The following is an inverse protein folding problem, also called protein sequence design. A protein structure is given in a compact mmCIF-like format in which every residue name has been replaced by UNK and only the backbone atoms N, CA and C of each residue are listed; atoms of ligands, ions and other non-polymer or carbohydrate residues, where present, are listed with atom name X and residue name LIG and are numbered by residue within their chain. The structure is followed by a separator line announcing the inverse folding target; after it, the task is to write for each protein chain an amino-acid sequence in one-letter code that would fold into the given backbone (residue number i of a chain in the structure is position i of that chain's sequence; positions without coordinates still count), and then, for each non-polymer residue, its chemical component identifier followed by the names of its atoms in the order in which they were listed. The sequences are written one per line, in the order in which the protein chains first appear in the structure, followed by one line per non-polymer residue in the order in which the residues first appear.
data_IF_804015207982
#
_entry.id   IF_804015207982
#
_cell.length_a   1.000
_cell.length_b   1.000
_cell.length_c   1.000
_cell.angle_alpha   90.00
_cell.angle_beta   90.00
_cell.angle_gamma   90.00
#
_symmetry.space_group_name_H-M   'P 1'
#
loop_
_entity.id
_entity.type
_entity.pdbx_description
1 polymer ?
2 non-polymer ?
#
# COMPACT_ATOMS: atom_id res chain seq x y z
N UNK A 2 1.96 11.80 -15.77
CA UNK A 2 1.20 10.75 -15.10
C UNK A 2 -0.29 11.00 -15.25
N UNK A 3 -1.03 9.95 -15.62
CA UNK A 3 -2.44 10.12 -15.96
C UNK A 3 -3.06 8.75 -16.26
N UNK A 4 -4.37 8.69 -16.10
CA UNK A 4 -5.14 7.51 -16.46
C UNK A 4 -5.22 7.35 -17.97
N UNK A 5 -5.46 6.12 -18.41
CA UNK A 5 -5.67 5.81 -19.81
C UNK A 5 -6.97 5.01 -19.97
N UNK A 6 -7.67 5.26 -21.08
CA UNK A 6 -8.92 4.57 -21.40
C UNK A 6 -8.66 3.46 -22.41
N UNK A 7 -9.52 2.45 -22.40
CA UNK A 7 -9.48 1.44 -23.44
C UNK A 7 -9.43 2.12 -24.80
N UNK A 8 -10.29 3.12 -24.98
CA UNK A 8 -10.22 3.99 -26.14
C UNK A 8 -8.80 4.45 -26.38
N UNK A 9 -8.17 4.98 -25.35
CA UNK A 9 -6.87 5.59 -25.53
C UNK A 9 -5.76 4.57 -25.45
N UNK A 10 -6.11 3.29 -25.35
CA UNK A 10 -5.09 2.29 -25.15
C UNK A 10 -4.12 2.26 -26.31
N UNK A 11 -4.59 1.87 -27.46
CA UNK A 11 -3.76 1.84 -28.66
C UNK A 11 -3.02 3.14 -28.93
N UNK A 12 -3.70 4.29 -29.02
CA UNK A 12 -2.97 5.51 -29.41
C UNK A 12 -1.94 5.94 -28.40
N UNK A 13 -2.35 6.00 -27.13
CA UNK A 13 -1.46 6.52 -26.09
C UNK A 13 -0.37 5.54 -25.74
N UNK A 14 -0.70 4.25 -25.75
CA UNK A 14 0.18 3.24 -25.20
C UNK A 14 0.77 2.42 -26.32
N UNK A 15 -0.08 1.64 -27.00
CA UNK A 15 0.44 0.71 -27.98
C UNK A 15 1.14 1.44 -29.09
N UNK A 16 0.73 2.68 -29.34
CA UNK A 16 1.40 3.46 -30.37
C UNK A 16 2.52 4.31 -29.83
N UNK A 17 2.64 4.46 -28.52
CA UNK A 17 3.65 5.35 -27.96
C UNK A 17 5.02 4.98 -28.50
N UNK A 18 5.79 6.00 -28.87
CA UNK A 18 7.12 5.73 -29.38
C UNK A 18 8.13 5.57 -28.28
N UNK A 19 7.87 6.16 -27.13
CA UNK A 19 8.67 5.97 -25.94
C UNK A 19 8.25 4.67 -25.27
N UNK A 20 9.14 4.07 -24.50
CA UNK A 20 8.74 2.94 -23.66
C UNK A 20 7.70 3.38 -22.65
N UNK A 21 6.81 2.46 -22.31
CA UNK A 21 5.65 2.79 -21.50
C UNK A 21 5.63 1.93 -20.24
N UNK A 22 5.34 2.56 -19.12
CA UNK A 22 5.20 1.87 -17.84
C UNK A 22 3.81 2.19 -17.33
N UNK A 23 3.02 1.16 -17.09
CA UNK A 23 1.63 1.33 -16.70
C UNK A 23 1.37 0.61 -15.40
N UNK A 24 0.68 1.28 -14.50
CA UNK A 24 0.30 0.71 -13.22
C UNK A 24 -1.16 0.33 -13.26
N UNK A 25 -1.44 -0.95 -13.07
CA UNK A 25 -2.81 -1.41 -12.95
C UNK A 25 -3.16 -1.46 -11.48
N UNK A 26 -4.19 -0.71 -11.10
CA UNK A 26 -4.63 -0.64 -9.73
C UNK A 26 -6.13 -0.85 -9.67
N UNK A 27 -6.58 -1.32 -8.51
CA UNK A 27 -7.96 -1.12 -8.10
C UNK A 27 -8.02 0.23 -7.39
N UNK A 28 -9.08 0.49 -6.64
CA UNK A 28 -9.18 1.78 -5.97
C UNK A 28 -9.19 1.56 -4.46
N UNK A 29 -8.96 2.65 -3.72
CA UNK A 29 -9.05 2.62 -2.26
C UNK A 29 -8.13 1.56 -1.66
N UNK A 30 -6.91 1.48 -2.17
CA UNK A 30 -5.92 0.53 -1.68
C UNK A 30 -4.75 1.31 -1.09
N UNK A 31 -4.09 0.74 -0.08
CA UNK A 31 -2.95 1.41 0.51
C UNK A 31 -1.65 1.06 -0.19
N UNK A 32 -1.46 -0.23 -0.46
CA UNK A 32 -0.31 -0.68 -1.24
C UNK A 32 -0.29 -0.02 -2.62
N UNK A 33 -1.48 0.15 -3.21
CA UNK A 33 -1.57 0.79 -4.51
C UNK A 33 -1.15 2.24 -4.43
N UNK A 34 -1.57 2.96 -3.39
CA UNK A 34 -1.11 4.32 -3.15
C UNK A 34 0.40 4.39 -3.09
N UNK A 35 1.01 3.46 -2.37
CA UNK A 35 2.47 3.51 -2.24
C UNK A 35 3.14 3.28 -3.58
N UNK A 36 2.66 2.29 -4.34
CA UNK A 36 3.20 2.02 -5.67
C UNK A 36 2.94 3.20 -6.59
N UNK A 37 1.82 3.87 -6.42
CA UNK A 37 1.49 4.99 -7.28
C UNK A 37 2.44 6.15 -7.05
N UNK A 38 2.83 6.40 -5.80
CA UNK A 38 3.89 7.38 -5.55
C UNK A 38 5.22 6.96 -6.14
N UNK A 39 5.59 5.69 -6.00
CA UNK A 39 6.84 5.22 -6.61
C UNK A 39 6.84 5.51 -8.10
N UNK A 40 5.73 5.21 -8.74
CA UNK A 40 5.65 5.35 -10.19
C UNK A 40 5.65 6.82 -10.58
N UNK A 41 4.93 7.65 -9.83
CA UNK A 41 4.98 9.10 -10.05
C UNK A 41 6.42 9.59 -10.07
N UNK A 42 7.18 9.15 -9.08
CA UNK A 42 8.57 9.58 -9.00
C UNK A 42 9.38 9.09 -10.19
N UNK A 43 9.16 7.84 -10.60
CA UNK A 43 9.91 7.33 -11.73
C UNK A 43 9.55 8.06 -13.02
N UNK A 44 8.28 8.38 -13.18
CA UNK A 44 7.82 9.12 -14.34
C UNK A 44 8.51 10.48 -14.39
N UNK A 45 8.53 11.19 -13.26
CA UNK A 45 9.16 12.49 -13.31
C UNK A 45 10.65 12.37 -13.50
N UNK A 46 11.28 11.37 -12.90
CA UNK A 46 12.71 11.22 -13.10
C UNK A 46 13.01 10.95 -14.56
N UNK A 47 12.22 10.12 -15.20
CA UNK A 47 12.41 9.81 -16.60
C UNK A 47 11.44 10.54 -17.51
N UNK A 48 11.03 11.73 -17.10
CA UNK A 48 10.14 12.55 -17.91
C UNK A 48 10.76 12.87 -19.25
N UNK A 49 10.06 12.54 -20.32
CA UNK A 49 10.60 12.77 -21.64
C UNK A 49 11.54 11.70 -22.11
N UNK A 50 11.44 10.50 -21.56
CA UNK A 50 12.17 9.34 -22.06
C UNK A 50 11.32 8.10 -22.03
N UNK A 51 10.30 8.09 -21.20
CA UNK A 51 9.31 7.05 -21.14
C UNK A 51 7.99 7.75 -20.94
N UNK A 52 6.94 7.00 -21.06
CA UNK A 52 5.62 7.49 -20.76
C UNK A 52 5.04 6.57 -19.69
N UNK A 53 4.25 7.13 -18.78
CA UNK A 53 3.76 6.39 -17.62
C UNK A 53 2.28 6.65 -17.45
N UNK A 54 1.50 5.59 -17.27
CA UNK A 54 0.05 5.70 -17.21
C UNK A 54 -0.53 4.79 -16.13
N UNK A 55 -1.80 5.02 -15.82
CA UNK A 55 -2.54 4.25 -14.82
C UNK A 55 -3.75 3.59 -15.47
N UNK A 56 -4.04 2.35 -15.05
CA UNK A 56 -5.22 1.63 -15.47
C UNK A 56 -6.02 1.29 -14.24
N UNK A 57 -7.16 1.93 -14.07
CA UNK A 57 -8.09 1.64 -12.99
C UNK A 57 -8.94 0.48 -13.46
N UNK A 58 -8.46 -0.74 -13.20
CA UNK A 58 -9.11 -1.94 -13.70
C UNK A 58 -10.56 -2.02 -13.28
N UNK A 59 -11.00 -1.15 -12.37
CA UNK A 59 -12.42 -1.10 -12.08
C UNK A 59 -13.18 -0.52 -13.26
N UNK A 60 -12.57 0.42 -13.96
CA UNK A 60 -13.21 1.07 -15.09
C UNK A 60 -12.80 0.51 -16.43
N UNK A 61 -11.56 0.03 -16.57
CA UNK A 61 -11.08 -0.53 -17.83
C UNK A 61 -10.65 -1.99 -17.66
N UNK A 62 -11.58 -2.84 -17.20
CA UNK A 62 -11.20 -4.24 -16.95
C UNK A 62 -10.76 -4.95 -18.19
N UNK A 63 -11.28 -4.53 -19.34
CA UNK A 63 -10.88 -5.11 -20.61
C UNK A 63 -9.38 -5.06 -20.83
N UNK A 64 -8.68 -4.06 -20.27
CA UNK A 64 -7.25 -3.98 -20.53
C UNK A 64 -6.51 -5.06 -19.76
N UNK A 65 -6.87 -5.24 -18.50
CA UNK A 65 -6.28 -6.31 -17.71
C UNK A 65 -6.63 -7.66 -18.29
N UNK A 66 -7.92 -7.88 -18.59
CA UNK A 66 -8.35 -9.09 -19.27
C UNK A 66 -7.52 -9.35 -20.51
N UNK A 67 -7.26 -8.30 -21.29
CA UNK A 67 -6.43 -8.46 -22.48
C UNK A 67 -5.05 -8.96 -22.12
N UNK A 68 -4.48 -8.41 -21.05
CA UNK A 68 -3.11 -8.77 -20.69
C UNK A 68 -3.05 -9.82 -19.60
N UNK A 69 -4.19 -10.41 -19.25
CA UNK A 69 -4.26 -11.49 -18.28
C UNK A 69 -3.55 -11.09 -17.00
N UNK A 70 -3.99 -9.98 -16.44
CA UNK A 70 -3.44 -9.42 -15.22
C UNK A 70 -4.51 -9.54 -14.15
N UNK A 71 -4.25 -10.42 -13.20
CA UNK A 71 -5.23 -10.80 -12.20
C UNK A 71 -5.01 -10.14 -10.84
N UNK A 72 -3.83 -9.56 -10.58
CA UNK A 72 -3.48 -9.00 -9.28
C UNK A 72 -3.17 -7.51 -9.38
N UNK A 73 -3.71 -6.72 -8.45
CA UNK A 73 -3.25 -5.35 -8.32
C UNK A 73 -2.57 -5.13 -6.98
N UNK A 74 -1.58 -4.23 -6.90
CA UNK A 74 -0.97 -3.48 -8.01
C UNK A 74 -0.11 -4.32 -8.96
N UNK A 75 -0.16 -3.99 -10.25
CA UNK A 75 0.74 -4.60 -11.22
C UNK A 75 1.41 -3.50 -12.01
N UNK A 76 2.68 -3.64 -12.32
CA UNK A 76 3.34 -2.66 -13.17
C UNK A 76 3.78 -3.38 -14.43
N UNK A 77 3.40 -2.84 -15.57
CA UNK A 77 3.66 -3.42 -16.88
C UNK A 77 4.57 -2.51 -17.67
N UNK A 78 5.46 -3.13 -18.42
CA UNK A 78 6.39 -2.47 -19.33
C UNK A 78 6.03 -2.89 -20.75
N UNK A 79 5.58 -1.91 -21.55
CA UNK A 79 5.24 -2.04 -22.97
C UNK A 79 6.21 -1.25 -23.83
N UNK A 80 6.76 -1.89 -24.84
CA UNK A 80 7.61 -1.19 -25.79
C UNK A 80 7.18 -1.58 -27.20
N UNK A 81 6.75 -0.58 -27.98
CA UNK A 81 6.38 -0.77 -29.39
C UNK A 81 5.29 -1.82 -29.53
N UNK A 82 4.18 -1.57 -28.83
CA UNK A 82 3.00 -2.37 -28.97
C UNK A 82 2.96 -3.62 -28.14
N UNK A 83 4.10 -4.17 -27.76
CA UNK A 83 4.12 -5.45 -27.08
C UNK A 83 4.44 -5.30 -25.59
N UNK A 84 3.87 -6.21 -24.81
CA UNK A 84 4.13 -6.32 -23.39
C UNK A 84 5.50 -6.96 -23.19
N UNK A 85 6.43 -6.20 -22.60
CA UNK A 85 7.80 -6.64 -22.43
C UNK A 85 8.08 -7.23 -21.05
N UNK A 86 7.49 -6.67 -20.00
CA UNK A 86 7.77 -7.23 -18.68
C UNK A 86 6.70 -6.84 -17.68
N UNK A 87 6.52 -7.66 -16.64
CA UNK A 87 5.46 -7.47 -15.65
C UNK A 87 6.04 -7.63 -14.25
N UNK A 88 5.62 -6.76 -13.33
CA UNK A 88 6.07 -6.80 -11.94
C UNK A 88 4.87 -6.83 -10.99
N UNK A 89 4.77 -7.88 -10.18
CA UNK A 89 3.72 -8.00 -9.17
C UNK A 89 4.32 -8.14 -7.77
N UNK A 90 3.44 -8.24 -6.78
CA UNK A 90 3.89 -8.44 -5.41
C UNK A 90 4.42 -7.15 -4.83
N UNK A 91 5.63 -7.22 -4.29
CA UNK A 91 6.32 -6.04 -3.79
C UNK A 91 7.14 -5.46 -4.92
N UNK A 92 6.88 -4.21 -5.26
CA UNK A 92 7.49 -3.55 -6.41
C UNK A 92 8.68 -2.75 -5.92
N UNK A 93 9.87 -3.04 -6.42
CA UNK A 93 11.07 -2.37 -5.97
C UNK A 93 11.41 -1.24 -6.93
N UNK A 94 11.23 0.00 -6.49
CA UNK A 94 11.65 1.17 -7.25
C UNK A 94 13.05 0.99 -7.81
N UNK A 95 13.91 0.28 -7.08
CA UNK A 95 15.24 -0.01 -7.60
C UNK A 95 15.14 -0.93 -8.82
N UNK A 96 14.27 -1.94 -8.76
CA UNK A 96 14.08 -2.85 -9.88
C UNK A 96 13.42 -2.16 -11.08
N UNK A 97 12.49 -1.26 -10.82
CA UNK A 97 11.85 -0.56 -11.91
C UNK A 97 12.84 0.33 -12.63
N UNK A 98 13.75 0.99 -11.92
CA UNK A 98 14.77 1.70 -12.68
C UNK A 98 15.68 0.74 -13.41
N UNK A 99 15.96 -0.42 -12.83
CA UNK A 99 16.76 -1.42 -13.54
C UNK A 99 16.14 -1.75 -14.90
N UNK A 100 14.83 -1.98 -14.92
CA UNK A 100 14.13 -2.31 -16.17
C UNK A 100 14.01 -1.11 -17.10
N UNK A 101 13.47 0.01 -16.59
CA UNK A 101 13.43 1.26 -17.33
C UNK A 101 14.75 1.49 -18.05
N UNK A 102 15.88 1.20 -17.39
CA UNK A 102 17.15 1.34 -18.08
C UNK A 102 17.38 0.21 -19.08
N UNK A 103 16.93 -0.99 -18.75
CA UNK A 103 17.12 -2.12 -19.64
C UNK A 103 16.58 -1.82 -21.02
N UNK A 104 15.40 -1.19 -21.08
CA UNK A 104 14.70 -0.90 -22.31
C UNK A 104 14.91 0.54 -22.74
N UNK A 105 16.01 1.16 -22.31
CA UNK A 105 16.24 2.57 -22.63
C UNK A 105 17.66 2.81 -23.11
N UNK B 2 -10.00 -23.91 8.66
CA UNK B 2 -9.68 -22.52 8.35
C UNK B 2 -10.30 -21.60 9.37
N UNK B 3 -9.52 -20.61 9.78
CA UNK B 3 -9.88 -19.74 10.89
C UNK B 3 -8.82 -18.65 11.03
N UNK B 4 -9.22 -17.55 11.63
CA UNK B 4 -8.29 -16.48 11.95
C UNK B 4 -7.34 -16.87 13.08
N UNK B 5 -6.19 -16.20 13.10
CA UNK B 5 -5.21 -16.33 14.17
C UNK B 5 -4.87 -14.94 14.66
N UNK B 6 -4.66 -14.81 15.97
CA UNK B 6 -4.34 -13.55 16.63
C UNK B 6 -2.86 -13.48 16.96
N UNK B 7 -2.34 -12.25 17.12
CA UNK B 7 -1.01 -12.08 17.67
C UNK B 7 -0.84 -12.92 18.92
N UNK B 8 -1.82 -12.82 19.81
CA UNK B 8 -1.86 -13.67 20.99
C UNK B 8 -1.52 -15.10 20.63
N UNK B 9 -2.27 -15.66 19.72
CA UNK B 9 -2.22 -17.08 19.44
C UNK B 9 -1.17 -17.44 18.40
N UNK B 10 -0.33 -16.48 18.02
CA UNK B 10 0.61 -16.73 16.94
C UNK B 10 1.55 -17.89 17.28
N UNK B 11 2.37 -17.70 18.30
CA UNK B 11 3.32 -18.73 18.74
C UNK B 11 2.70 -20.12 18.97
N UNK B 12 1.66 -20.26 19.77
CA UNK B 12 1.18 -21.62 20.07
C UNK B 12 0.64 -22.32 18.85
N UNK B 13 -0.19 -21.60 18.07
CA UNK B 13 -0.89 -22.20 16.94
C UNK B 13 0.02 -22.41 15.76
N UNK B 14 0.93 -21.47 15.52
CA UNK B 14 1.69 -21.46 14.28
C UNK B 14 3.13 -21.83 14.54
N UNK B 15 3.83 -20.98 15.27
CA UNK B 15 5.26 -21.20 15.45
C UNK B 15 5.52 -22.49 16.21
N UNK B 16 4.60 -22.89 17.06
CA UNK B 16 4.77 -24.14 17.75
C UNK B 16 4.14 -25.30 17.03
N UNK B 17 3.35 -25.05 16.00
CA UNK B 17 2.61 -26.11 15.34
C UNK B 17 3.53 -27.25 14.95
N UNK B 18 3.05 -28.47 15.17
CA UNK B 18 3.84 -29.62 14.79
C UNK B 18 3.65 -30.00 13.34
N UNK B 19 2.49 -29.63 12.77
CA UNK B 19 2.20 -29.77 11.35
C UNK B 19 2.76 -28.59 10.58
N UNK B 20 3.08 -28.79 9.29
CA UNK B 20 3.41 -27.65 8.43
C UNK B 20 2.21 -26.72 8.35
N UNK B 21 2.49 -25.43 8.29
CA UNK B 21 1.44 -24.43 8.42
C UNK B 21 1.47 -23.54 7.20
N UNK B 22 0.29 -23.24 6.69
CA UNK B 22 0.13 -22.33 5.57
C UNK B 22 -0.77 -21.23 6.04
N UNK B 23 -0.30 -20.00 5.93
CA UNK B 23 -1.00 -18.85 6.48
C UNK B 23 -1.23 -17.82 5.38
N UNK B 24 -2.45 -17.29 5.33
CA UNK B 24 -2.82 -16.26 4.37
C UNK B 24 -2.87 -14.91 5.06
N UNK B 25 -2.09 -13.96 4.55
CA UNK B 25 -2.19 -12.58 5.00
C UNK B 25 -3.05 -11.83 4.00
N UNK B 26 -4.13 -11.23 4.51
CA UNK B 26 -5.08 -10.48 3.73
C UNK B 26 -5.32 -9.14 4.39
N UNK B 27 -5.71 -8.15 3.59
CA UNK B 27 -6.44 -7.00 4.10
C UNK B 27 -7.92 -7.37 4.08
N UNK B 28 -8.81 -6.39 4.19
CA UNK B 28 -10.22 -6.71 4.16
C UNK B 28 -10.84 -6.07 2.92
N UNK B 29 -12.04 -6.55 2.58
CA UNK B 29 -12.82 -5.97 1.48
C UNK B 29 -12.06 -5.99 0.16
N UNK B 30 -11.41 -7.11 -0.15
CA UNK B 30 -10.66 -7.26 -1.39
C UNK B 30 -11.28 -8.37 -2.24
N UNK B 31 -11.16 -8.25 -3.56
CA UNK B 31 -11.67 -9.29 -4.44
C UNK B 31 -10.63 -10.34 -4.78
N UNK B 32 -9.38 -9.94 -5.02
CA UNK B 32 -8.31 -10.90 -5.22
C UNK B 32 -8.17 -11.82 -4.01
N UNK B 33 -8.32 -11.24 -2.81
CA UNK B 33 -8.19 -11.99 -1.57
C UNK B 33 -9.29 -13.03 -1.43
N UNK B 34 -10.53 -12.69 -1.83
CA UNK B 34 -11.63 -13.67 -1.79
C UNK B 34 -11.28 -14.93 -2.56
N UNK B 35 -10.78 -14.77 -3.79
CA UNK B 35 -10.48 -15.92 -4.62
C UNK B 35 -9.30 -16.70 -4.07
N UNK B 36 -8.26 -16.00 -3.58
CA UNK B 36 -7.16 -16.70 -2.95
C UNK B 36 -7.62 -17.43 -1.69
N UNK B 37 -8.57 -16.83 -0.97
CA UNK B 37 -9.04 -17.42 0.27
C UNK B 37 -9.81 -18.70 0.00
N UNK B 38 -10.56 -18.73 -1.11
CA UNK B 38 -11.15 -20.00 -1.53
C UNK B 38 -10.08 -21.03 -1.89
N UNK B 39 -9.02 -20.59 -2.56
CA UNK B 39 -7.92 -21.51 -2.84
C UNK B 39 -7.42 -22.15 -1.55
N UNK B 40 -7.20 -21.32 -0.54
CA UNK B 40 -6.58 -21.81 0.67
C UNK B 40 -7.54 -22.70 1.45
N UNK B 41 -8.82 -22.31 1.52
CA UNK B 41 -9.82 -23.19 2.13
C UNK B 41 -9.81 -24.56 1.49
N UNK B 42 -9.80 -24.61 0.16
CA UNK B 42 -9.81 -25.88 -0.54
C UNK B 42 -8.57 -26.69 -0.24
N UNK B 43 -7.42 -26.04 -0.17
CA UNK B 43 -6.21 -26.79 0.18
C UNK B 43 -6.27 -27.30 1.61
N UNK B 44 -6.81 -26.49 2.51
CA UNK B 44 -6.99 -26.92 3.89
C UNK B 44 -7.84 -28.16 3.95
N UNK B 45 -8.94 -28.17 3.21
CA UNK B 45 -9.79 -29.34 3.20
C UNK B 45 -9.09 -30.52 2.56
N UNK B 46 -8.36 -30.28 1.47
CA UNK B 46 -7.66 -31.38 0.81
C UNK B 46 -6.61 -31.96 1.74
N UNK B 47 -5.91 -31.10 2.46
CA UNK B 47 -4.86 -31.49 3.39
C UNK B 47 -5.29 -31.37 4.84
N UNK B 48 -6.56 -31.59 5.12
CA UNK B 48 -6.98 -31.57 6.50
C UNK B 48 -6.24 -32.65 7.28
N UNK B 49 -5.53 -32.24 8.33
CA UNK B 49 -4.76 -33.21 9.06
C UNK B 49 -3.42 -33.54 8.47
N UNK B 50 -2.83 -32.65 7.68
CA UNK B 50 -1.44 -32.75 7.26
C UNK B 50 -0.74 -31.43 7.28
N UNK B 51 -1.48 -30.35 7.21
CA UNK B 51 -0.94 -29.03 7.34
C UNK B 51 -1.94 -28.29 8.21
N UNK B 52 -1.55 -27.11 8.63
CA UNK B 52 -2.51 -26.30 9.33
C UNK B 52 -2.61 -25.00 8.55
N UNK B 53 -3.81 -24.43 8.55
CA UNK B 53 -4.12 -23.28 7.71
C UNK B 53 -4.82 -22.23 8.55
N UNK B 54 -4.33 -20.99 8.48
CA UNK B 54 -4.89 -19.88 9.26
C UNK B 54 -4.85 -18.62 8.41
N UNK B 55 -5.58 -17.59 8.86
CA UNK B 55 -5.66 -16.31 8.16
C UNK B 55 -5.17 -15.18 9.07
N UNK B 56 -4.46 -14.22 8.49
CA UNK B 56 -3.98 -13.07 9.24
C UNK B 56 -4.55 -11.81 8.61
N UNK B 57 -5.47 -11.15 9.32
CA UNK B 57 -6.02 -9.86 8.90
C UNK B 57 -5.12 -8.76 9.42
N UNK B 58 -4.13 -8.39 8.61
CA UNK B 58 -3.15 -7.37 8.98
C UNK B 58 -3.78 -6.05 9.34
N UNK B 59 -5.08 -5.88 9.13
CA UNK B 59 -5.72 -4.71 9.69
C UNK B 59 -5.84 -4.85 11.19
N UNK B 60 -6.01 -6.08 11.66
CA UNK B 60 -6.15 -6.33 13.09
C UNK B 60 -4.86 -6.78 13.74
N UNK B 61 -4.01 -7.53 13.03
CA UNK B 61 -2.74 -7.99 13.55
C UNK B 61 -1.57 -7.52 12.68
N UNK B 62 -1.42 -6.22 12.48
CA UNK B 62 -0.34 -5.75 11.59
C UNK B 62 1.05 -6.06 12.12
N UNK B 63 1.19 -6.13 13.43
CA UNK B 63 2.46 -6.47 14.04
C UNK B 63 3.01 -7.79 13.53
N UNK B 64 2.16 -8.74 13.14
CA UNK B 64 2.68 -10.03 12.68
C UNK B 64 3.33 -9.87 11.32
N UNK B 65 2.66 -9.17 10.41
CA UNK B 65 3.27 -8.92 9.12
C UNK B 65 4.54 -8.11 9.27
N UNK B 66 4.49 -7.03 10.06
CA UNK B 66 5.68 -6.28 10.40
C UNK B 66 6.80 -7.20 10.86
N UNK B 67 6.46 -8.16 11.73
CA UNK B 67 7.45 -9.09 12.22
C UNK B 67 8.07 -9.88 11.07
N UNK B 68 7.26 -10.30 10.11
CA UNK B 68 7.76 -11.14 9.04
C UNK B 68 8.04 -10.37 7.77
N UNK B 69 8.02 -9.04 7.82
CA UNK B 69 8.24 -8.16 6.67
C UNK B 69 7.30 -8.49 5.52
N UNK B 70 6.02 -8.40 5.81
CA UNK B 70 5.01 -8.68 4.82
C UNK B 70 4.29 -7.39 4.53
N UNK B 71 4.57 -6.88 3.32
CA UNK B 71 4.14 -5.59 2.82
C UNK B 71 3.04 -5.66 1.76
N UNK B 72 2.80 -6.82 1.15
CA UNK B 72 1.83 -6.94 0.07
C UNK B 72 0.77 -7.97 0.43
N UNK B 73 -0.49 -7.62 0.24
CA UNK B 73 -1.51 -8.65 0.36
C UNK B 73 -2.22 -8.89 -0.96
N UNK B 74 -2.68 -10.12 -1.20
CA UNK B 74 -2.50 -11.32 -0.38
C UNK B 74 -1.07 -11.86 -0.37
N UNK B 75 -0.65 -12.48 0.74
CA UNK B 75 0.60 -13.23 0.80
C UNK B 75 0.30 -14.58 1.43
N UNK B 76 0.95 -15.63 0.94
CA UNK B 76 0.83 -16.94 1.55
C UNK B 76 2.18 -17.35 2.09
N UNK B 77 2.22 -17.69 3.38
CA UNK B 77 3.46 -18.06 4.06
C UNK B 77 3.40 -19.51 4.50
N UNK B 78 4.53 -20.19 4.39
CA UNK B 78 4.69 -21.57 4.81
C UNK B 78 5.70 -21.61 5.95
N UNK B 79 5.23 -22.04 7.12
CA UNK B 79 6.04 -22.23 8.33
C UNK B 79 6.12 -23.70 8.71
N UNK B 80 7.32 -24.18 9.01
CA UNK B 80 7.45 -25.49 9.63
C UNK B 80 8.43 -25.39 10.79
N UNK B 81 7.97 -25.72 11.99
CA UNK B 81 8.78 -25.74 13.20
C UNK B 81 9.33 -24.35 13.53
N UNK B 82 8.43 -23.40 13.69
CA UNK B 82 8.77 -22.08 14.19
C UNK B 82 9.28 -21.11 13.17
N UNK B 83 9.83 -21.57 12.06
CA UNK B 83 10.51 -20.71 11.12
C UNK B 83 9.69 -20.49 9.84
N UNK B 84 9.89 -19.32 9.24
CA UNK B 84 9.31 -19.01 7.95
C UNK B 84 10.06 -19.73 6.84
N UNK B 85 9.37 -20.64 6.18
CA UNK B 85 10.00 -21.50 5.20
C UNK B 85 9.85 -20.99 3.77
N UNK B 86 8.70 -20.39 3.42
CA UNK B 86 8.56 -19.87 2.07
C UNK B 86 7.46 -18.83 2.02
N UNK B 87 7.56 -17.92 1.06
CA UNK B 87 6.62 -16.80 0.92
C UNK B 87 6.18 -16.73 -0.52
N UNK B 88 4.88 -16.54 -0.73
CA UNK B 88 4.28 -16.45 -2.06
C UNK B 88 3.47 -15.17 -2.17
N UNK B 89 3.82 -14.34 -3.14
CA UNK B 89 3.10 -13.09 -3.41
C UNK B 89 2.59 -13.07 -4.86
N UNK B 90 1.92 -11.99 -5.20
CA UNK B 90 1.46 -11.80 -6.56
C UNK B 90 0.27 -12.69 -6.87
N UNK B 91 0.35 -13.41 -7.98
CA UNK B 91 -0.66 -14.37 -8.38
C UNK B 91 -0.31 -15.74 -7.84
N UNK B 92 -1.21 -16.31 -7.04
CA UNK B 92 -0.95 -17.54 -6.30
C UNK B 92 -1.60 -18.71 -7.01
N UNK B 93 -0.82 -19.73 -7.32
CA UNK B 93 -1.30 -20.90 -8.03
C UNK B 93 -1.65 -21.99 -7.04
N UNK B 94 -2.93 -22.30 -6.93
CA UNK B 94 -3.35 -23.47 -6.16
C UNK B 94 -2.47 -24.69 -6.47
N UNK B 95 -2.05 -24.81 -7.73
CA UNK B 95 -1.15 -25.89 -8.08
C UNK B 95 0.20 -25.73 -7.39
N UNK B 96 0.72 -24.50 -7.36
CA UNK B 96 1.98 -24.23 -6.67
C UNK B 96 1.87 -24.40 -5.15
N UNK B 97 0.73 -24.04 -4.59
CA UNK B 97 0.58 -24.25 -3.17
C UNK B 97 0.56 -25.72 -2.85
N UNK B 98 -0.05 -26.55 -3.70
CA UNK B 98 0.10 -27.99 -3.45
C UNK B 98 1.54 -28.42 -3.61
N UNK B 99 2.25 -27.82 -4.56
CA UNK B 99 3.67 -28.12 -4.74
C UNK B 99 4.44 -27.91 -3.44
N UNK B 100 4.24 -26.77 -2.78
CA UNK B 100 4.97 -26.52 -1.52
C UNK B 100 4.45 -27.40 -0.40
N UNK B 101 3.14 -27.37 -0.15
CA UNK B 101 2.52 -28.23 0.85
C UNK B 101 3.12 -29.62 0.81
N UNK B 102 3.37 -30.15 -0.37
CA UNK B 102 4.02 -31.44 -0.43
C UNK B 102 5.49 -31.32 -0.10
N UNK B 103 6.13 -30.24 -0.53
CA UNK B 103 7.54 -30.06 -0.29
C UNK B 103 7.85 -30.26 1.18
N UNK B 104 7.02 -29.69 2.05
CA UNK B 104 7.24 -29.69 3.49
C UNK B 104 6.40 -30.73 4.21
N UNK B 105 6.00 -31.79 3.52
CA UNK B 105 5.09 -32.74 4.15
C UNK B 105 5.53 -34.18 3.98
N UNK C 2 1.63 15.47 0.23
CA UNK C 2 0.70 14.84 1.15
C UNK C 2 0.87 13.34 1.17
N UNK C 3 0.91 12.76 2.37
CA UNK C 3 1.18 11.34 2.52
C UNK C 3 1.08 10.91 3.97
N UNK C 4 0.77 9.63 4.18
CA UNK C 4 0.69 9.08 5.52
C UNK C 4 2.10 8.94 6.11
N UNK C 5 2.17 8.99 7.45
CA UNK C 5 3.42 8.82 8.16
C UNK C 5 3.26 7.73 9.21
N UNK C 6 4.34 6.98 9.42
CA UNK C 6 4.38 5.89 10.36
C UNK C 6 5.10 6.32 11.63
N UNK C 7 4.80 5.63 12.72
CA UNK C 7 5.61 5.76 13.94
C UNK C 7 7.08 5.59 13.62
N UNK C 8 7.42 4.53 12.89
CA UNK C 8 8.79 4.34 12.42
C UNK C 8 9.34 5.63 11.86
N UNK C 9 8.57 6.27 10.98
CA UNK C 9 8.98 7.43 10.23
C UNK C 9 8.70 8.75 10.95
N UNK C 10 8.16 8.71 12.17
CA UNK C 10 7.73 9.94 12.82
C UNK C 10 8.89 10.88 13.09
N UNK C 11 9.81 10.44 13.92
CA UNK C 11 11.02 11.24 14.16
C UNK C 11 11.64 11.69 12.83
N UNK C 12 11.96 10.78 11.90
CA UNK C 12 12.61 11.24 10.68
C UNK C 12 11.74 12.11 9.80
N UNK C 13 10.49 11.70 9.50
CA UNK C 13 9.71 12.52 8.57
C UNK C 13 9.28 13.82 9.19
N UNK C 14 9.00 13.81 10.49
CA UNK C 14 8.36 14.93 11.15
C UNK C 14 9.33 15.67 12.09
N UNK C 15 9.79 15.00 13.10
CA UNK C 15 10.58 15.72 14.09
C UNK C 15 11.88 16.23 13.48
N UNK C 16 12.42 15.53 12.50
CA UNK C 16 13.69 15.94 11.93
C UNK C 16 13.57 17.01 10.88
N UNK C 17 12.36 17.29 10.42
CA UNK C 17 12.15 18.19 9.31
C UNK C 17 12.77 19.56 9.58
N UNK C 18 13.35 20.14 8.50
CA UNK C 18 13.88 21.50 8.52
C UNK C 18 12.81 22.55 8.15
N UNK C 19 11.73 22.16 7.39
CA UNK C 19 10.53 22.97 7.12
C UNK C 19 9.48 22.81 8.21
N UNK C 20 8.62 23.80 8.40
CA UNK C 20 7.44 23.61 9.25
C UNK C 20 6.52 22.53 8.69
N UNK C 21 5.82 21.82 9.58
CA UNK C 21 4.99 20.68 9.21
C UNK C 21 3.58 20.85 9.76
N UNK C 22 2.60 20.43 8.98
CA UNK C 22 1.20 20.42 9.37
C UNK C 22 0.65 19.00 9.27
N UNK C 23 0.11 18.51 10.38
CA UNK C 23 -0.32 17.13 10.47
C UNK C 23 -1.79 17.10 10.84
N UNK C 24 -2.54 16.23 10.16
CA UNK C 24 -3.96 16.00 10.42
C UNK C 24 -4.13 14.64 11.07
N UNK C 25 -4.78 14.62 12.23
CA UNK C 25 -5.16 13.36 12.85
C UNK C 25 -6.63 13.10 12.56
N UNK C 26 -6.91 11.97 11.96
CA UNK C 26 -8.26 11.59 11.60
C UNK C 26 -8.51 10.18 12.07
N UNK C 27 -9.78 9.87 12.29
CA UNK C 27 -10.22 8.48 12.27
C UNK C 27 -10.57 8.15 10.82
N UNK C 28 -11.30 7.07 10.58
CA UNK C 28 -11.69 6.73 9.23
C UNK C 28 -13.21 6.79 9.15
N UNK C 29 -13.72 6.83 7.92
CA UNK C 29 -15.15 6.80 7.66
C UNK C 29 -15.86 7.97 8.36
N UNK C 30 -15.30 9.16 8.24
CA UNK C 30 -15.88 10.37 8.80
C UNK C 30 -16.19 11.36 7.68
N UNK C 31 -17.24 12.16 7.91
CA UNK C 31 -17.60 13.20 6.97
C UNK C 31 -16.90 14.51 7.27
N UNK C 32 -16.83 14.89 8.54
CA UNK C 32 -16.06 16.08 8.89
C UNK C 32 -14.60 15.91 8.48
N UNK C 33 -14.07 14.68 8.60
CA UNK C 33 -12.67 14.46 8.25
C UNK C 33 -12.43 14.66 6.77
N UNK C 34 -13.33 14.13 5.94
CA UNK C 34 -13.21 14.36 4.49
C UNK C 34 -13.16 15.85 4.19
N UNK C 35 -14.08 16.61 4.78
CA UNK C 35 -14.16 18.03 4.43
C UNK C 35 -12.89 18.75 4.82
N UNK C 36 -12.38 18.49 6.01
CA UNK C 36 -11.12 19.09 6.42
C UNK C 36 -9.98 18.55 5.58
N UNK C 37 -10.05 17.28 5.18
CA UNK C 37 -8.93 16.66 4.49
C UNK C 37 -8.67 17.33 3.14
N UNK C 38 -9.73 17.69 2.41
CA UNK C 38 -9.52 18.46 1.19
C UNK C 38 -8.96 19.85 1.47
N UNK C 39 -9.44 20.53 2.52
CA UNK C 39 -8.88 21.83 2.87
C UNK C 39 -7.37 21.72 2.97
N UNK C 40 -6.93 20.64 3.60
CA UNK C 40 -5.51 20.43 3.80
C UNK C 40 -4.81 20.12 2.48
N UNK C 41 -5.45 19.33 1.62
CA UNK C 41 -4.91 19.09 0.28
C UNK C 41 -4.65 20.41 -0.45
N UNK C 42 -5.63 21.31 -0.38
CA UNK C 42 -5.51 22.60 -1.07
C UNK C 42 -4.34 23.39 -0.50
N UNK C 43 -4.23 23.43 0.84
CA UNK C 43 -3.15 24.18 1.47
C UNK C 43 -1.78 23.57 1.17
N UNK C 44 -1.71 22.25 1.14
CA UNK C 44 -0.46 21.57 0.77
C UNK C 44 -0.03 21.94 -0.63
N UNK C 45 -0.96 21.87 -1.60
CA UNK C 45 -0.59 22.21 -2.97
C UNK C 45 -0.25 23.68 -3.11
N UNK C 46 -1.00 24.54 -2.43
CA UNK C 46 -0.70 25.97 -2.47
C UNK C 46 0.69 26.25 -1.94
N UNK C 47 1.10 25.58 -0.86
CA UNK C 47 2.39 25.80 -0.24
C UNK C 47 3.40 24.70 -0.55
N UNK C 48 3.29 24.07 -1.72
CA UNK C 48 4.24 23.05 -2.12
C UNK C 48 5.67 23.60 -2.17
N UNK C 49 6.57 22.96 -1.44
CA UNK C 49 7.96 23.38 -1.38
C UNK C 49 8.22 24.52 -0.44
N UNK C 50 7.32 24.75 0.50
CA UNK C 50 7.50 25.73 1.56
C UNK C 50 7.09 25.19 2.92
N UNK C 51 6.26 24.16 2.97
CA UNK C 51 5.90 23.45 4.18
C UNK C 51 5.90 21.98 3.81
N UNK C 52 5.79 21.14 4.82
CA UNK C 52 5.62 19.70 4.62
C UNK C 52 4.35 19.29 5.33
N UNK C 53 3.63 18.29 4.82
CA UNK C 53 2.31 17.94 5.35
C UNK C 53 2.17 16.42 5.42
N UNK C 54 1.60 15.92 6.53
CA UNK C 54 1.45 14.48 6.75
C UNK C 54 0.09 14.17 7.37
N UNK C 55 -0.27 12.88 7.35
CA UNK C 55 -1.51 12.35 7.90
C UNK C 55 -1.19 11.24 8.91
N UNK C 56 -1.93 11.23 10.02
CA UNK C 56 -1.80 10.17 11.02
C UNK C 56 -3.16 9.56 11.30
N UNK C 57 -3.30 8.28 10.97
CA UNK C 57 -4.49 7.51 11.23
C UNK C 57 -4.42 6.99 12.66
N UNK C 58 -5.08 7.70 13.59
CA UNK C 58 -4.99 7.34 15.00
C UNK C 58 -5.46 5.92 15.29
N UNK C 59 -6.14 5.26 14.36
CA UNK C 59 -6.47 3.85 14.56
C UNK C 59 -5.26 2.95 14.34
N UNK C 60 -4.35 3.34 13.46
CA UNK C 60 -3.18 2.52 13.16
C UNK C 60 -1.94 2.94 13.93
N UNK C 61 -1.77 4.23 14.18
CA UNK C 61 -0.70 4.76 15.01
C UNK C 61 -1.31 5.58 16.14
N UNK C 62 -2.11 4.93 17.00
CA UNK C 62 -2.67 5.68 18.15
C UNK C 62 -1.62 6.16 19.11
N UNK C 63 -0.49 5.44 19.21
CA UNK C 63 0.61 5.90 20.05
C UNK C 63 1.07 7.30 19.69
N UNK C 64 0.91 7.69 18.44
CA UNK C 64 1.33 9.03 18.04
C UNK C 64 0.37 10.07 18.61
N UNK C 65 -0.93 9.79 18.56
CA UNK C 65 -1.89 10.69 19.20
C UNK C 65 -1.65 10.71 20.71
N UNK C 66 -1.48 9.52 21.29
CA UNK C 66 -1.11 9.40 22.70
C UNK C 66 0.08 10.32 23.01
N UNK C 67 1.08 10.30 22.15
CA UNK C 67 2.27 11.12 22.34
C UNK C 67 1.94 12.59 22.44
N UNK C 68 0.96 13.05 21.67
CA UNK C 68 0.63 14.46 21.68
C UNK C 68 -0.68 14.74 22.40
N UNK C 69 -1.24 13.76 23.12
CA UNK C 69 -2.47 13.95 23.88
C UNK C 69 -3.58 14.51 22.99
N UNK C 70 -3.94 13.75 21.98
CA UNK C 70 -4.98 14.16 21.05
C UNK C 70 -6.15 13.20 21.17
N UNK C 71 -7.25 13.71 21.71
CA UNK C 71 -8.42 12.90 21.95
C UNK C 71 -9.49 13.15 20.90
N UNK C 72 -9.37 14.22 20.12
CA UNK C 72 -10.39 14.62 19.18
C UNK C 72 -9.84 14.58 17.77
N UNK C 73 -10.59 13.97 16.87
CA UNK C 73 -10.40 14.06 15.45
C UNK C 73 -11.63 14.71 14.82
N UNK C 74 -11.47 15.44 13.71
CA UNK C 74 -10.19 15.79 13.09
C UNK C 74 -9.46 16.85 13.89
N UNK C 75 -8.14 16.73 13.98
CA UNK C 75 -7.29 17.73 14.63
C UNK C 75 -6.12 18.04 13.72
N UNK C 76 -5.68 19.30 13.71
CA UNK C 76 -4.55 19.76 12.89
C UNK C 76 -3.40 20.20 13.79
N UNK C 77 -2.21 19.66 13.52
CA UNK C 77 -1.04 19.94 14.33
C UNK C 77 0.06 20.65 13.55
N UNK C 78 0.69 21.62 14.21
CA UNK C 78 1.75 22.44 13.66
C UNK C 78 3.06 22.18 14.39
N UNK C 79 4.05 21.64 13.66
CA UNK C 79 5.39 21.39 14.17
C UNK C 79 6.36 22.31 13.44
N UNK C 80 7.28 22.92 14.16
CA UNK C 80 8.38 23.62 13.51
C UNK C 80 9.66 23.26 14.20
N UNK C 81 10.55 22.57 13.48
CA UNK C 81 11.85 22.19 14.02
C UNK C 81 11.69 21.38 15.31
N UNK C 82 10.96 20.27 15.19
CA UNK C 82 10.81 19.29 16.23
C UNK C 82 9.72 19.56 17.25
N UNK C 83 9.35 20.81 17.49
CA UNK C 83 8.47 21.08 18.61
C UNK C 83 7.05 21.39 18.14
N UNK C 84 6.10 21.03 18.99
CA UNK C 84 4.70 21.32 18.74
C UNK C 84 4.44 22.81 18.92
N UNK C 85 4.02 23.47 17.84
CA UNK C 85 3.86 24.92 17.86
C UNK C 85 2.44 25.40 18.12
N UNK C 86 1.42 24.76 17.55
CA UNK C 86 0.05 25.17 17.83
C UNK C 86 -0.88 24.06 17.37
N UNK C 87 -2.11 24.10 17.89
CA UNK C 87 -3.11 23.08 17.56
C UNK C 87 -4.47 23.72 17.34
N UNK C 88 -5.20 23.21 16.34
CA UNK C 88 -6.56 23.67 16.01
C UNK C 88 -7.51 22.49 16.03
N UNK C 89 -8.60 22.62 16.77
CA UNK C 89 -9.66 21.62 16.86
C UNK C 89 -11.01 22.25 16.47
N UNK C 90 -12.04 21.41 16.50
CA UNK C 90 -13.41 21.89 16.29
C UNK C 90 -13.69 22.21 14.84
N UNK C 91 -14.26 23.38 14.60
CA UNK C 91 -14.46 23.86 13.25
C UNK C 91 -13.22 24.64 12.83
N UNK C 92 -12.54 24.17 11.81
CA UNK C 92 -11.24 24.72 11.43
C UNK C 92 -11.41 25.71 10.30
N UNK C 93 -10.88 26.92 10.48
CA UNK C 93 -10.96 27.99 9.50
C UNK C 93 -9.68 27.98 8.66
N UNK C 94 -9.84 27.65 7.37
CA UNK C 94 -8.74 27.76 6.40
C UNK C 94 -8.01 29.09 6.53
N UNK C 95 -8.73 30.17 6.79
CA UNK C 95 -8.05 31.44 6.97
C UNK C 95 -7.16 31.38 8.19
N UNK C 96 -7.60 30.69 9.23
CA UNK C 96 -6.75 30.50 10.40
C UNK C 96 -5.54 29.63 10.09
N UNK C 97 -5.72 28.59 9.28
CA UNK C 97 -4.58 27.74 8.97
C UNK C 97 -3.55 28.45 8.11
N UNK C 98 -3.99 29.25 7.13
CA UNK C 98 -3.03 30.06 6.39
C UNK C 98 -2.43 31.13 7.28
N UNK C 99 -3.24 31.67 8.17
CA UNK C 99 -2.79 32.66 9.13
C UNK C 99 -1.62 32.10 9.91
N UNK C 100 -1.75 30.86 10.38
CA UNK C 100 -0.68 30.23 11.14
C UNK C 100 0.50 29.82 10.24
N UNK C 101 0.22 29.13 9.14
CA UNK C 101 1.24 28.82 8.12
C UNK C 101 2.11 30.04 7.88
N UNK C 102 1.50 31.21 7.89
CA UNK C 102 2.28 32.43 7.76
C UNK C 102 3.06 32.72 9.04
N UNK C 103 2.45 32.47 10.20
CA UNK C 103 3.11 32.78 11.47
C UNK C 103 4.47 32.09 11.61
N UNK C 104 4.57 30.83 11.20
CA UNK C 104 5.76 30.01 11.39
C UNK C 104 6.62 29.91 10.14
N UNK C 105 6.63 30.95 9.31
CA UNK C 105 7.32 30.83 8.03
C UNK C 105 8.29 32.00 7.90
X LIG D 1 5.20 8.97 -27.74
X LIG D 1 5.49 7.85 -26.87
X LIG D 1 4.23 9.84 -27.10
X LIG D 1 4.68 8.40 -28.96
X LIG D 1 6.41 9.71 -28.03
X LIG E 1 0.07 -28.84 15.39
X LIG E 1 -0.86 -29.94 15.47
X LIG E 1 1.01 -28.89 16.50
X LIG E 1 0.85 -28.95 14.18
X LIG E 1 -0.60 -27.55 15.41
#
# INVERSE_FOLDING_TARGET
MVLDVTKDHWLPYVLLAQLPVMVLFRKDNDEEAKKVEYIVRELAQEFDGLIKVFVVDINKAPEIAKKYNITTTPTVAFFKNGELKSVFTGAISKDQLRDEILKYLGHHHHHH
MVLDVTKDHWLPYVLLAQLPVMVLFRKDNDEEAKKVEYIVRELAQEFDGLIKVFVVDINKAPEIAKKYNITTTPTVAFFKNGELKSVFTGAISKDQLRDEILKYLGHHHHHH
MVLDVTKDHWLPYVLLAQLPVMVLFRKDNDEEAKKVEYIVRELAQEFDGLIKVFVVDINKAPEIAKKYNITTTPTVAFFKNGELKSVFTGAISKDQLRDEILKYLGHHHHHH
SO4 S O1 O2 O3 O4
SO4 S O1 O2 O3 O4
#
